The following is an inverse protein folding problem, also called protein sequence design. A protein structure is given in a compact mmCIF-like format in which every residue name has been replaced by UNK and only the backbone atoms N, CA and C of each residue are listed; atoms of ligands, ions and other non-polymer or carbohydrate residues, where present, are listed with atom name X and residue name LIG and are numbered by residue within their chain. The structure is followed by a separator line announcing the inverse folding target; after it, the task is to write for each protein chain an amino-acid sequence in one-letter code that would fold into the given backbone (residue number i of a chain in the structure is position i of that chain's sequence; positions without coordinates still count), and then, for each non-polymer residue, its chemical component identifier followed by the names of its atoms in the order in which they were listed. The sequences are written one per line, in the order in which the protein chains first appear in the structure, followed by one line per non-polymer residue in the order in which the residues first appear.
data_IF_995135783291
#
_entry.id   IF_995135783291
#
_cell.length_a   1.000
_cell.length_b   1.000
_cell.length_c   1.000
_cell.angle_alpha   90.00
_cell.angle_beta   90.00
_cell.angle_gamma   90.00
#
_symmetry.space_group_name_H-M   'P 1'
#
loop_
_entity.id
_entity.type
_entity.pdbx_description
1 polymer ?
#
# COMPACT_ATOMS: atom_id res chain seq x y z
N UNK A 1 3.64 -7.95 12.74
CA UNK A 1 2.67 -7.13 12.97
C UNK A 1 3.21 -6.64 11.16
N UNK A 2 2.26 -5.86 10.35
CA UNK A 2 1.91 -5.63 9.38
C UNK A 2 1.34 -4.11 9.25
N UNK A 3 1.65 -3.35 8.06
CA UNK A 3 1.10 -2.25 7.74
C UNK A 3 0.48 -1.52 6.30
N UNK A 4 -0.03 -0.84 6.59
CA UNK A 4 -1.72 -0.55 5.54
C UNK A 4 -1.54 0.87 5.35
N UNK A 5 -1.57 1.47 4.33
CA UNK A 5 -2.02 2.38 3.52
C UNK A 5 -3.63 3.06 3.06
N UNK A 6 -4.17 3.86 3.56
CA UNK A 6 -5.40 4.14 3.82
C UNK A 6 -6.03 3.80 2.16
N UNK A 7 -6.84 3.42 1.40
CA UNK A 7 -7.25 3.31 -0.45
C UNK A 7 -6.24 2.54 -1.17
N UNK A 8 -4.97 2.14 -0.60
CA UNK A 8 -4.07 1.29 -0.98
C UNK A 8 -3.97 -0.18 -0.87
N UNK A 9 -3.75 -0.81 -2.28
CA UNK A 9 -3.94 -2.27 -2.06
C UNK A 9 -2.44 -2.91 -1.56
N UNK A 10 -2.04 -2.11 -0.79
CA UNK A 10 -0.15 -2.49 -0.28
C UNK A 10 -0.62 -2.65 1.34
N UNK A 11 0.27 -4.02 1.38
CA UNK A 11 0.46 -4.35 2.89
C UNK A 11 1.83 -4.68 3.54
N UNK A 12 3.01 -3.77 4.13
CA UNK A 12 4.24 -4.18 4.37
C UNK A 12 4.32 -4.91 5.32
N UNK A 13 5.38 -5.34 5.68
CA UNK A 13 5.33 -6.89 6.67
C UNK A 13 7.05 -6.61 6.55
N UNK A 14 7.27 -6.89 7.28
CA UNK A 14 9.14 -7.69 7.93
C UNK A 14 8.62 -9.20 7.47
N UNK A 15 9.81 -9.54 6.63
CA UNK A 15 10.68 -11.54 6.19
C UNK A 15 11.60 -11.70 7.16
N UNK A 16 11.33 -12.89 8.04
CA UNK A 16 12.75 -13.58 8.42
C UNK A 16 13.55 -13.96 6.90
N UNK A 17 14.80 -13.85 6.87
CA UNK A 17 15.43 -14.60 6.10
C UNK A 17 16.27 -16.06 6.35
N UNK A 18 16.18 -16.81 5.53
CA UNK A 18 16.80 -17.99 5.83
C UNK A 18 18.25 -17.80 4.87
N UNK A 19 19.00 -18.94 5.24
CA UNK A 19 20.82 -19.42 4.79
C UNK A 19 20.33 -19.48 3.23
N UNK A 20 19.21 -20.37 2.98
CA UNK A 20 19.21 -21.17 1.73
C UNK A 20 18.50 -19.82 0.23
N UNK A 21 18.18 -18.68 0.75
CA UNK A 21 17.03 -17.55 0.45
C UNK A 21 15.41 -17.66 0.38
N UNK A 22 15.46 -18.69 1.14
CA UNK A 22 13.95 -19.05 1.78
C UNK A 22 13.81 -17.76 2.79
N UNK A 23 12.15 -17.71 2.61
CA UNK A 23 11.57 -16.64 3.80
C UNK A 23 10.35 -17.06 4.71
N UNK A 24 10.19 -16.50 5.87
CA UNK A 24 8.91 -16.64 6.22
C UNK A 24 8.43 -15.38 7.23
N UNK A 25 7.13 -15.29 7.46
CA UNK A 25 6.69 -13.86 8.14
C UNK A 25 5.68 -13.98 9.24
N UNK A 26 5.11 -15.90 9.41
CA UNK A 26 4.45 -16.07 10.69
C UNK A 26 5.25 -16.98 11.38
N UNK A 27 4.95 -16.42 13.06
CA UNK A 27 5.32 -17.68 14.02
C UNK A 27 4.59 -18.49 14.76
N UNK A 28 4.66 -19.66 14.94
CA UNK A 28 3.55 -20.42 15.96
C UNK A 28 4.86 -21.60 16.72
N UNK A 29 4.38 -21.59 17.88
CA UNK A 29 4.80 -22.45 18.70
C UNK A 29 6.47 -23.17 18.54
N UNK A 30 7.28 -21.52 18.40
CA UNK A 30 8.76 -21.24 18.27
C UNK A 30 9.19 -21.79 16.84
N UNK A 31 8.47 -22.04 16.05
CA UNK A 31 8.41 -22.25 14.17
C UNK A 31 7.96 -21.04 14.13
N UNK A 32 8.76 -20.76 12.25
CA UNK A 32 8.27 -19.91 11.26
C UNK A 32 8.14 -20.64 10.03
N UNK A 33 7.09 -20.33 9.45
CA UNK A 33 6.40 -20.67 8.04
C UNK A 33 7.81 -21.00 7.15
N UNK A 34 7.76 -21.51 6.26
CA UNK A 34 8.82 -21.47 5.23
C UNK A 34 7.71 -20.84 3.75
N UNK A 35 8.41 -20.44 2.68
CA UNK A 35 8.16 -19.39 2.12
C UNK A 35 8.55 -19.14 0.77
N UNK A 36 9.03 -19.81 -0.55
CA UNK A 36 9.73 -18.96 -1.71
C UNK A 36 9.98 -17.80 -1.90
N UNK A 37 10.84 -17.16 -2.78
CA UNK A 37 10.76 -15.81 -3.12
C UNK A 37 10.13 -15.27 -3.46
N UNK A 38 9.15 -16.19 -3.86
CA UNK A 38 7.55 -15.57 -4.88
C UNK A 38 6.47 -15.40 -3.81
N UNK A 39 6.66 -15.54 -2.51
CA UNK A 39 5.68 -15.72 -1.51
C UNK A 39 5.00 -17.35 -1.52
N UNK A 40 5.09 -18.05 -2.08
CA UNK A 40 4.99 -19.19 -1.77
C UNK A 40 5.28 -19.90 -0.83
N UNK A 41 3.67 -20.65 -0.34
CA UNK A 41 4.23 -21.56 0.97
C UNK A 41 4.94 -22.88 0.09
N UNK A 42 6.08 -23.43 1.50
CA UNK A 42 6.57 -25.00 0.99
C UNK A 42 6.14 -25.95 1.85
N UNK A 43 6.06 -27.06 0.89
CA UNK A 43 5.46 -28.24 1.56
C UNK A 43 6.19 -28.85 2.75
N UNK A 44 6.18 -29.89 3.89
CA UNK A 44 7.39 -30.55 4.53
C UNK A 44 7.49 -31.32 3.87
N UNK A 45 8.86 -32.08 4.01
CA UNK A 45 9.45 -33.17 2.93
C UNK A 45 9.25 -34.15 3.19
N UNK A 46 8.34 -34.62 4.21
CA UNK A 46 7.65 -36.07 4.56
C UNK A 46 6.49 -36.06 4.23
N UNK A 47 5.72 -34.74 4.53
CA UNK A 47 4.24 -34.77 3.74
C UNK A 47 3.77 -33.20 3.47
N UNK A 48 4.21 -33.28 2.43
CA UNK A 48 4.02 -32.16 1.15
C UNK A 48 2.57 -31.36 1.43
N UNK A 49 1.51 -32.34 2.16
CA UNK A 49 0.25 -31.94 1.88
C UNK A 49 0.01 -30.58 3.36
N UNK A 50 1.31 -31.06 4.59
CA UNK A 50 1.59 -29.54 5.32
C UNK A 50 2.45 -28.78 4.84
N UNK A 51 2.78 -27.69 6.09
CA UNK A 51 3.23 -26.62 6.13
C UNK A 51 4.88 -26.98 6.11
N UNK A 52 5.91 -26.59 5.58
CA UNK A 52 7.32 -26.69 6.17
C UNK A 52 7.31 -25.90 6.63
N UNK A 53 8.23 -25.93 8.65
CA UNK A 53 8.48 -24.90 9.08
C UNK A 53 9.71 -25.16 9.84
N UNK A 54 10.54 -23.85 10.04
CA UNK A 54 12.03 -23.47 10.69
C UNK A 54 11.87 -22.90 12.36
N UNK A 55 13.25 -23.32 12.97
CA UNK A 55 12.88 -22.39 14.23
C UNK A 55 13.71 -21.40 13.96
N UNK A 56 13.57 -20.54 15.08
CA UNK A 56 13.75 -18.85 15.23
C UNK A 56 15.72 -19.15 15.18
N UNK A 57 16.89 -20.17 15.27
CA UNK A 57 17.55 -20.49 15.85
C UNK A 57 18.44 -20.39 13.60
N UNK A 58 17.50 -20.48 12.81
CA UNK A 58 17.58 -20.86 11.37
C UNK A 58 17.71 -19.23 10.48
N UNK A 59 17.29 -18.29 11.65
CA UNK A 59 17.27 -17.08 10.78
C UNK A 59 18.29 -15.92 10.78
N UNK A 60 19.10 -15.95 9.78
CA UNK A 60 20.68 -15.12 9.58
C UNK A 60 19.78 -13.86 9.00
N UNK A 61 18.46 -13.24 8.68
CA UNK A 61 18.38 -11.84 9.31
C UNK A 61 16.94 -11.21 8.64
N UNK A 62 16.95 -10.52 8.01
CA UNK A 62 15.35 -9.63 8.04
C UNK A 62 15.08 -8.86 6.57
N UNK A 63 14.19 -8.91 6.06
CA UNK A 63 14.05 -7.69 4.89
C UNK A 63 12.17 -7.54 4.96
N UNK A 64 12.05 -6.45 4.38
CA UNK A 64 10.59 -5.58 4.41
C UNK A 64 9.82 -6.46 2.82
N UNK A 65 9.00 -7.01 3.17
CA UNK A 65 8.08 -7.54 2.08
C UNK A 65 7.04 -6.75 1.40
N UNK A 66 6.20 -6.44 0.88
CA UNK A 66 5.29 -5.68 0.04
C UNK A 66 4.33 -6.73 -0.84
N UNK A 67 2.90 -6.72 0.21
CA UNK A 67 2.38 -7.73 -1.18
C UNK A 67 1.49 -6.83 -1.61
N UNK A 68 1.33 -6.32 -3.21
CA UNK A 68 1.46 -5.19 -4.16
C UNK A 68 0.53 -5.78 -5.09
N UNK A 69 -1.24 -5.25 -5.46
CA UNK A 69 -2.16 -5.24 -6.33
C UNK A 69 -2.03 -4.86 -7.50
N UNK A 70 -2.66 -4.82 -8.33
CA UNK A 70 -3.45 -6.18 -9.29
C UNK A 70 -2.83 -7.51 -8.86
N UNK A 71 -1.34 -7.31 -8.83
CA UNK A 71 -0.49 -8.75 -9.41
C UNK A 71 -0.14 -9.42 -8.42
N UNK A 72 -0.79 -9.25 -6.86
CA UNK A 72 -0.45 -10.18 -5.66
C UNK A 72 0.93 -10.94 -5.76
N UNK A 73 1.79 -10.02 -6.23
CA UNK A 73 3.41 -11.13 -6.00
C UNK A 73 3.74 -10.07 -4.80
N UNK A 74 4.21 -11.27 -4.25
CA UNK A 74 4.75 -10.67 -3.07
C UNK A 74 6.31 -9.85 -3.39
N UNK A 75 6.58 -9.13 -2.94
CA UNK A 75 8.23 -8.12 -2.98
C UNK A 75 8.89 -8.27 -2.27
N UNK A 76 9.95 -9.09 -2.18
CA UNK A 76 11.04 -8.67 -1.53
C UNK A 76 11.79 -7.71 -1.46
N UNK A 77 11.84 -6.63 -0.64
CA UNK A 77 12.67 -5.84 -0.57
C UNK A 77 14.39 -5.82 -0.32
N UNK A 78 15.26 -4.84 -1.20
CA UNK A 78 16.64 -4.92 -1.01
C UNK A 78 16.98 -4.84 0.33
N UNK A 79 16.53 -3.97 0.93
CA UNK A 79 17.07 -3.82 2.41
C UNK A 79 17.17 -4.98 3.31
N UNK A 80 18.47 -5.27 3.63
CA UNK A 80 18.68 -6.76 4.45
C UNK A 80 19.30 -6.61 5.92
N UNK A 81 18.91 -7.01 6.95
CA UNK A 81 19.67 -6.52 8.42
C UNK A 81 19.63 -7.80 8.79
N UNK A 82 20.94 -7.91 9.06
CA UNK A 82 21.81 -8.91 9.07
C UNK A 82 21.47 -9.53 10.80
N UNK A 83 21.51 -10.65 11.40
CA UNK A 83 20.95 -11.13 12.44
C UNK A 83 22.65 -11.42 12.95
N UNK A 84 22.61 -10.83 14.39
CA UNK A 84 24.14 -10.87 15.26
C UNK A 84 23.36 -12.02 16.38
N UNK A 85 24.09 -12.36 17.19
CA UNK A 85 24.28 -13.91 17.99
C UNK A 85 24.55 -13.27 19.39
N UNK A 86 25.33 -11.87 19.42
CA UNK A 86 25.56 -11.63 20.98
C UNK A 86 24.89 -10.37 20.82
N UNK A 87 24.39 -9.81 22.37
CA UNK A 87 23.39 -8.66 22.20
C UNK A 87 24.84 -7.12 21.40
N UNK A 88 26.27 -7.15 22.42
CA UNK A 88 27.18 -6.19 21.82
C UNK A 88 27.64 -6.13 20.72
N UNK A 89 27.06 -7.36 19.63
CA UNK A 89 27.21 -6.29 17.86
C UNK A 89 26.48 -5.92 17.45
N UNK A 90 25.31 -5.61 18.35
CA UNK A 90 24.10 -4.77 17.84
C UNK A 90 24.73 -3.68 17.35
N UNK A 91 24.21 -3.41 16.16
CA UNK A 91 24.50 -2.22 15.51
C UNK A 91 23.32 -1.62 14.36
N UNK A 92 22.11 -1.02 14.94
CA UNK A 92 20.96 -0.97 14.08
C UNK A 92 21.77 -0.29 12.65
N UNK A 93 21.93 0.62 13.02
CA UNK A 93 22.62 2.06 11.59
C UNK A 93 23.38 1.08 10.86
N UNK A 94 24.06 -0.03 11.14
CA UNK A 94 24.97 -0.24 10.22
C UNK A 94 23.75 -2.09 10.00
N UNK A 95 22.70 -2.26 10.08
CA UNK A 95 21.90 -3.23 9.77
C UNK A 95 22.19 -4.44 10.64
N UNK A 96 23.33 -4.34 11.11
CA UNK A 96 23.10 -5.65 12.75
C UNK A 96 22.53 -5.53 13.68
N UNK A 97 21.32 -6.50 13.62
CA UNK A 97 20.42 -6.78 14.45
C UNK A 97 20.51 -7.69 15.74
N UNK A 98 20.74 -7.73 16.97
CA UNK A 98 20.56 -9.33 17.82
C UNK A 98 19.12 -9.17 17.99
N UNK A 99 18.48 -10.42 17.99
CA UNK A 99 16.98 -11.03 18.14
C UNK A 99 16.78 -11.86 19.10
N UNK A 100 17.75 -12.03 20.30
CA UNK A 100 17.45 -12.94 21.55
C UNK A 100 18.47 -13.69 20.75
N UNK A 101 18.21 -14.97 22.20
CA UNK A 101 19.40 -16.82 21.84
C UNK A 101 18.36 -17.20 20.76
N UNK A 102 18.99 -18.23 20.53
CA UNK A 102 18.20 -19.00 19.09
C UNK A 102 16.99 -19.52 19.63
N UNK A 103 17.40 -20.02 20.69
CA UNK A 103 15.50 -20.89 21.02
C UNK A 103 14.88 -19.37 21.56
N UNK A 104 14.57 -18.29 21.23
CA UNK A 104 13.75 -16.99 21.52
C UNK A 104 12.60 -17.11 20.27
N UNK A 105 11.79 -16.56 20.59
CA UNK A 105 10.44 -16.17 19.40
C UNK A 105 11.21 -14.99 19.24
N UNK A 106 11.98 -14.37 19.20
CA UNK A 106 12.31 -12.74 19.18
C UNK A 106 12.28 -12.75 17.79
N UNK A 107 13.31 -13.27 17.01
CA UNK A 107 13.56 -13.41 15.85
C UNK A 107 12.48 -13.65 14.85
N UNK A 108 11.18 -14.28 15.23
CA UNK A 108 10.19 -14.05 14.61
C UNK A 108 9.87 -12.68 14.45
N UNK A 109 9.41 -12.49 15.55
CA UNK A 109 8.25 -11.06 16.08
C UNK A 109 9.42 -9.77 16.05
N UNK A 110 10.43 -9.41 15.11
CA UNK A 110 11.65 -8.87 15.25
C UNK A 110 10.31 -7.08 14.84
N UNK A 111 9.23 -7.70 13.85
CA UNK A 111 8.89 -6.49 13.77
C UNK A 111 8.03 -5.17 14.80
N UNK A 112 7.89 -6.31 16.18
CA UNK A 112 7.09 -5.59 16.87
C UNK A 112 8.13 -4.69 18.43
N UNK A 113 9.28 -5.18 17.51
CA UNK A 113 10.68 -3.87 18.32
C UNK A 113 10.22 -2.34 17.41
N UNK A 114 10.05 -1.67 18.51
CA UNK A 114 9.44 -0.01 18.66
C UNK A 114 10.93 0.53 17.64
N UNK A 115 11.91 0.10 18.19
CA UNK A 115 13.13 0.87 18.22
C UNK A 115 13.32 0.51 16.32
N UNK A 116 12.70 -0.89 15.59
CA UNK A 116 13.34 -0.93 14.71
C UNK A 116 11.82 -0.95 13.37
N UNK A 117 10.78 -0.53 14.33
CA UNK A 117 9.58 0.18 13.09
C UNK A 117 9.87 1.15 12.01
N UNK A 118 10.21 2.28 13.04
CA UNK A 118 10.66 3.62 11.67
C UNK A 118 11.72 2.90 10.26
N UNK A 119 12.38 2.45 10.58
CA UNK A 119 13.77 1.43 9.56
C UNK A 119 12.41 0.91 8.48
N UNK A 120 11.74 -0.02 9.48
CA UNK A 120 11.51 -0.53 8.27
C UNK A 120 10.16 0.18 7.32
N UNK A 121 9.71 0.79 7.95
CA UNK A 121 8.37 1.46 7.18
C UNK A 121 9.05 2.55 6.52
N UNK A 122 10.07 3.44 7.01
CA UNK A 122 10.93 4.16 5.61
C UNK A 122 11.20 3.44 4.58
N UNK A 123 11.77 1.90 4.80
CA UNK A 123 11.96 0.94 3.71
C UNK A 123 10.38 1.04 2.67
N UNK A 124 9.63 0.96 3.66
CA UNK A 124 8.28 0.52 2.79
C UNK A 124 7.43 1.46 2.03
N UNK A 125 7.67 2.60 2.94
CA UNK A 125 7.52 3.83 2.19
C UNK A 125 7.66 4.59 0.60
N UNK A 126 9.12 4.26 0.94
CA UNK A 126 9.99 4.57 -0.46
C UNK A 126 9.66 3.62 -1.35
N UNK A 127 8.98 2.65 -1.49
CA UNK A 127 8.41 1.73 -2.20
C UNK A 127 7.09 1.71 -2.74
N UNK A 128 6.46 2.25 -1.51
CA UNK A 128 4.52 2.39 -1.71
C UNK A 128 4.76 3.96 -2.61
N UNK A 129 5.50 4.71 -1.70
CA UNK A 129 5.43 6.01 -2.95
C UNK A 129 4.38 6.56 -4.25
N UNK A 130 5.68 6.23 -5.44
CA UNK A 130 4.65 6.13 -6.22
C UNK A 130 3.13 6.02 -6.88
N UNK A 131 3.08 4.41 -5.93
CA UNK A 131 1.77 4.23 -6.64
C UNK A 131 0.81 4.98 -5.99
N UNK A 132 1.14 5.33 -4.59
CA UNK A 132 0.09 6.50 -3.98
C UNK A 132 -0.41 7.43 -4.38
N UNK A 133 0.92 8.14 -4.99
CA UNK A 133 0.58 9.37 -5.90
C UNK A 133 -0.09 9.11 -7.04
N UNK A 134 -0.09 7.87 -7.45
CA UNK A 134 -0.85 7.72 -8.78
C UNK A 134 -2.58 7.55 -8.60
N UNK A 135 -2.39 6.59 -7.04
CA UNK A 135 -3.91 6.55 -6.88
C UNK A 135 -4.25 7.85 -6.56
N UNK A 136 -3.95 8.68 -5.79
CA UNK A 136 -4.58 10.11 -6.06
C UNK A 136 -4.60 10.74 -6.51
N UNK A 137 -3.85 11.00 -7.61
CA UNK A 137 -4.09 11.26 -9.01
C UNK A 137 -5.31 11.07 -9.59
N UNK A 138 -5.29 9.73 -9.65
CA UNK A 138 -7.07 8.71 -10.20
C UNK A 138 -8.30 9.52 -9.15
N UNK A 139 -8.05 9.33 -8.21
CA UNK A 139 -9.29 9.92 -6.77
C UNK A 139 -9.19 11.14 -7.29
N UNK A 140 -8.39 12.46 -7.06
CA UNK A 140 -8.58 14.01 -7.80
C UNK A 140 -9.68 14.02 -8.61
N UNK A 141 -8.86 13.09 -9.78
CA UNK A 141 -9.55 13.07 -11.18
C UNK A 141 -10.77 12.88 -11.48
N UNK A 142 -11.78 11.73 -10.39
CA UNK A 142 -12.64 11.11 -10.17
C UNK A 142 -13.50 12.10 -9.68
N UNK A 143 -13.55 12.82 -8.64
CA UNK A 143 -13.86 14.29 -7.73
C UNK A 143 -13.84 15.13 -8.38
N UNK A 144 -12.97 15.37 -9.50
CA UNK A 144 -13.15 16.58 -10.29
C UNK A 144 -14.16 16.76 -11.53
N UNK A 145 -14.80 15.17 -12.12
CA UNK A 145 -15.29 14.81 -12.58
C UNK A 145 -16.97 15.16 -12.07
N UNK A 146 -17.15 14.28 -10.87
CA UNK A 146 -18.24 14.84 -10.20
C UNK A 146 -18.68 15.62 -10.07
N UNK A 147 -17.66 16.93 -9.64
CA UNK A 147 -17.81 17.86 -9.67
C UNK A 147 -18.53 19.13 -10.80
N UNK A 148 -18.08 18.50 -12.01
CA UNK A 148 -18.02 19.36 -13.10
C UNK A 148 -19.79 19.12 -13.54
N UNK A 149 -19.70 17.49 -12.81
CA UNK A 149 -21.45 17.18 -13.36
C UNK A 149 -22.20 17.98 -12.23
N UNK A 150 -21.66 18.20 -11.06
CA UNK A 150 -22.97 18.69 -10.22
C UNK A 150 -22.63 20.62 -11.09
N UNK A 151 -21.95 20.58 -11.07
CA UNK A 151 -21.65 21.86 -11.86
C UNK A 151 -22.62 22.05 -13.05
N UNK A 152 -22.63 21.42 -13.81
CA UNK A 152 -23.22 21.46 -15.36
C UNK A 152 -25.34 21.12 -14.82
N UNK A 153 -25.17 20.17 -14.05
CA UNK A 153 -26.35 20.17 -13.72
C UNK A 153 -27.39 21.45 -12.83
N UNK A 154 -26.45 21.84 -11.69
CA UNK A 154 -26.56 23.33 -11.05
C UNK A 154 -27.33 24.26 -12.06
N UNK A 155 -26.22 24.57 -13.28
CA UNK A 155 -26.50 25.24 -14.56
C UNK A 155 -27.50 25.27 -15.04
N UNK A 156 -27.68 23.57 -15.26
CA UNK A 156 -28.86 23.31 -16.02
C UNK A 156 -30.36 23.52 -15.09
N UNK A 157 -30.26 23.38 -14.00
CA UNK A 157 -31.33 23.91 -13.04
C UNK A 157 -31.51 25.61 -13.11
N UNK A 158 -30.24 26.13 -12.94
CA UNK A 158 -30.56 27.78 -13.02
C UNK A 158 -31.15 28.20 -14.29
N UNK A 159 -31.05 27.29 -15.33
CA UNK A 159 -31.06 27.93 -16.64
C UNK A 159 -33.37 27.57 -16.85
N UNK A 160 -33.61 26.49 -16.14
CA UNK A 160 -34.97 25.66 -15.93
C UNK A 160 -35.90 27.01 -15.29
N UNK A 161 -35.36 27.19 -14.00
CA UNK A 161 -35.51 28.44 -13.35
C UNK A 161 -35.55 29.98 -14.25
N UNK A 162 -35.04 29.89 -15.32
CA UNK A 162 -35.24 31.18 -16.19
C UNK A 162 -33.62 31.88 -15.85
N UNK A 163 -32.78 31.48 -15.37
CA UNK A 163 -31.95 32.47 -15.30
C UNK A 163 -30.69 32.67 -16.03
N UNK A 164 -30.77 33.74 -16.10
CA UNK A 164 -30.05 34.34 -17.50
C UNK A 164 -28.56 34.10 -17.75
N UNK A 165 -28.05 33.70 -18.87
CA UNK A 165 -26.59 33.10 -18.94
C UNK A 165 -25.61 34.35 -18.71
N UNK A 166 -25.96 35.70 -18.51
CA UNK A 166 -25.00 36.76 -17.81
C UNK A 166 -25.15 36.63 -16.32
N UNK A 167 -26.20 36.45 -15.13
CA UNK A 167 -25.98 35.97 -14.33
C UNK A 167 -25.07 35.22 -13.60
N UNK A 168 -25.50 33.78 -14.59
CA UNK A 168 -24.58 32.34 -14.05
C UNK A 168 -23.13 32.73 -14.77
N UNK A 169 -22.51 33.16 -15.62
CA UNK A 169 -21.46 33.73 -16.03
C UNK A 169 -20.77 34.74 -14.80
N UNK A 170 -21.28 35.50 -14.61
CA UNK A 170 -21.11 36.27 -13.18
C UNK A 170 -21.07 35.53 -11.73
N UNK A 171 -21.59 34.58 -11.70
CA UNK A 171 -21.49 33.75 -10.79
C UNK A 171 -20.45 32.68 -10.82
N UNK A 172 -20.26 32.11 -11.84
CA UNK A 172 -18.98 31.34 -12.14
C UNK A 172 -17.31 31.80 -12.33
N UNK A 173 -17.54 33.64 -12.66
CA UNK A 173 -16.70 34.15 -12.71
C UNK A 173 -16.12 33.97 -14.17
N UNK A 174 -16.87 33.84 -15.00
CA UNK A 174 -16.56 34.01 -16.81
C UNK A 174 -17.79 35.24 -17.52
N UNK A 175 -17.28 35.47 -18.72
CA UNK A 175 -18.35 36.27 -19.48
C UNK A 175 -19.83 35.37 -19.63
N UNK A 176 -20.54 36.32 -20.09
CA UNK A 176 -21.90 35.69 -21.02
C UNK A 176 -21.75 34.88 -21.79
N UNK A 177 -20.95 35.27 -23.02
CA UNK A 177 -20.84 34.41 -23.97
C UNK A 177 -19.93 33.01 -23.86
N UNK A 178 -19.11 33.67 -22.55
CA UNK A 178 -18.19 32.27 -22.53
C UNK A 178 -19.26 30.95 -21.34
N UNK A 179 -20.03 31.83 -20.51
CA UNK A 179 -21.14 30.77 -19.88
C UNK A 179 -22.15 29.76 -20.82
N UNK A 180 -22.47 31.05 -21.89
CA UNK A 180 -23.40 30.12 -22.85
C UNK A 180 -22.71 28.87 -23.84
N UNK A 181 -21.63 29.52 -24.29
CA UNK A 181 -20.81 28.52 -24.91
C UNK A 181 -20.70 27.42 -24.12
N UNK A 182 -20.05 27.29 -22.98
CA UNK A 182 -19.81 26.23 -22.11
C UNK A 182 -20.75 25.16 -22.41
N UNK A 183 -22.04 25.59 -21.63
CA UNK A 183 -23.22 24.90 -21.38
C UNK A 183 -24.55 24.85 -22.68
N UNK A 184 -23.98 25.17 -23.41
CA UNK A 184 -25.07 25.38 -24.53
C UNK A 184 -25.53 23.78 -24.74
N UNK A 185 -24.15 23.13 -24.53
CA UNK A 185 -25.08 21.65 -24.89
C UNK A 185 -25.47 20.68 -23.34
N UNK A 186 -25.71 21.26 -22.30
CA UNK A 186 -25.88 20.66 -20.96
C UNK A 186 -27.51 20.87 -20.70
N UNK A 187 -27.53 22.55 -21.59
CA UNK A 187 -29.42 22.82 -21.92
C UNK A 187 -30.02 21.87 -22.67
N UNK A 188 -29.63 21.63 -23.64
CA UNK A 188 -30.05 20.89 -24.69
C UNK A 188 -30.74 19.68 -24.51
N UNK A 189 -30.38 18.68 -23.53
CA UNK A 189 -30.68 17.52 -23.12
C UNK A 189 -32.16 17.15 -22.30
N UNK A 190 -32.36 18.05 -21.90
CA UNK A 190 -33.98 18.72 -21.01
C UNK A 190 -35.11 18.35 -22.05
N UNK A 191 -34.70 18.10 -23.13
CA UNK A 191 -36.02 18.43 -24.46
C UNK A 191 -36.57 17.27 -24.77
N UNK A 192 -36.38 15.82 -24.68
CA UNK A 192 -37.24 15.11 -24.67
C UNK A 192 -38.06 14.21 -23.20
N UNK A 193 -38.83 14.64 -23.35
CA UNK A 193 -39.76 12.76 -22.62
C UNK A 193 -40.85 13.12 -23.46
N UNK A 194 -41.26 12.17 -24.43
CA UNK A 194 -42.58 11.77 -24.63
C UNK A 194 -43.47 11.48 -23.79
#
# INVERSE_FOLDING_TARGET
MGWFTEDSEHEGYVVCVFADGMYGSGGRWMQINLMTPEGRPVGHEEDPTREAWRPPSQVVGWRVACSCVPFREHVILDTLWTRVWDPSDEDVAAGRIYAGPPASADAADISDREDLEPLFLDVWHRHVAPDLSLHRIRTLSGSLKELEAQLDEAVAMARAGGVSWEKIGRAFGISRQGAQKRWEGVSADERTPA
#
